data_IF_137451744871
#
_entry.id   IF_137451744871
#
_cell.length_a   1.000
_cell.length_b   1.000
_cell.length_c   1.000
_cell.angle_alpha   90.00
_cell.angle_beta   90.00
_cell.angle_gamma   90.00
#
_symmetry.space_group_name_H-M   'P 1'
#
loop_
_entity.id
_entity.type
_entity.pdbx_description
1 polymer ?
#
# COMPACT_ATOMS: atom_id res chain seq x y z
N UNK A 1 -2.91 37.40 -13.39
CA UNK A 1 -2.26 37.08 -11.73
C UNK A 1 -1.93 36.00 -11.03
N UNK A 2 -1.19 35.11 -11.25
CA UNK A 2 -0.93 33.65 -10.52
C UNK A 2 -0.99 33.77 -8.90
N UNK A 3 -2.38 33.04 -8.55
CA UNK A 3 -2.24 33.31 -7.15
C UNK A 3 -1.01 32.86 -5.94
N UNK A 4 -0.63 33.26 -5.14
CA UNK A 4 0.34 32.90 -4.00
C UNK A 4 -0.06 31.46 -3.84
N UNK A 5 -0.61 30.58 -3.40
CA UNK A 5 -1.75 29.23 -3.09
C UNK A 5 -1.03 28.23 -4.31
N UNK A 6 -1.44 28.92 -5.64
CA UNK A 6 -0.69 28.34 -7.20
C UNK A 6 1.00 28.24 -6.82
N UNK A 7 1.18 28.67 -6.67
CA UNK A 7 3.13 28.72 -6.34
C UNK A 7 3.38 27.59 -5.63
N UNK A 8 2.51 27.89 -4.22
CA UNK A 8 3.25 27.45 -3.04
C UNK A 8 2.90 25.25 -3.55
N UNK A 9 1.89 25.27 -4.24
CA UNK A 9 1.31 24.34 -4.43
C UNK A 9 2.29 23.11 -5.49
N UNK A 10 2.45 24.31 -6.22
CA UNK A 10 3.21 23.95 -7.70
C UNK A 10 4.69 23.52 -6.99
N UNK A 11 5.45 24.33 -5.98
CA UNK A 11 6.58 23.81 -5.30
C UNK A 11 6.66 22.74 -4.33
N UNK A 12 5.39 21.85 -3.74
CA UNK A 12 5.01 21.05 -2.93
C UNK A 12 5.43 19.69 -3.63
N UNK A 13 4.30 20.17 -5.00
CA UNK A 13 4.67 18.87 -5.75
C UNK A 13 5.53 18.28 -6.86
N UNK A 14 6.51 19.41 -6.80
CA UNK A 14 8.06 19.40 -7.48
C UNK A 14 8.60 18.45 -6.30
N UNK A 15 8.47 18.88 -5.18
CA UNK A 15 9.49 18.03 -3.88
C UNK A 15 9.06 17.01 -3.77
N UNK A 16 8.00 16.86 -3.47
CA UNK A 16 7.34 15.26 -3.61
C UNK A 16 7.25 14.45 -4.94
N UNK A 17 7.81 15.11 -5.89
CA UNK A 17 8.20 14.05 -7.26
C UNK A 17 9.37 14.06 -7.30
N UNK A 18 10.46 14.98 -6.68
CA UNK A 18 11.75 14.58 -6.25
C UNK A 18 11.85 13.57 -5.39
N UNK A 19 11.36 13.43 -3.91
CA UNK A 19 11.22 12.46 -3.38
C UNK A 19 10.81 10.98 -3.61
N UNK A 20 9.82 10.69 -4.51
CA UNK A 20 9.01 9.67 -5.28
C UNK A 20 10.41 9.35 -6.45
N UNK A 21 10.86 10.31 -7.21
CA UNK A 21 12.27 9.71 -8.13
C UNK A 21 13.60 8.99 -7.68
N UNK A 22 13.93 9.53 -6.85
CA UNK A 22 14.77 9.18 -5.75
C UNK A 22 14.53 7.63 -4.95
N UNK A 23 13.61 7.67 -4.23
CA UNK A 23 12.85 5.99 -3.82
C UNK A 23 12.08 5.22 -5.51
N UNK A 24 12.20 5.52 -6.18
CA UNK A 24 11.57 4.62 -6.94
C UNK A 24 12.74 4.37 -7.95
N UNK A 25 13.85 5.14 -8.13
CA UNK A 25 15.55 5.00 -8.47
C UNK A 25 16.28 3.94 -7.51
N UNK A 26 16.18 3.77 -6.41
CA UNK A 26 16.58 3.15 -5.28
C UNK A 26 15.34 1.43 -5.14
N UNK A 27 14.43 1.53 -5.32
CA UNK A 27 13.68 0.16 -5.63
C UNK A 27 13.95 -0.32 -7.10
N UNK A 28 14.36 0.21 -8.18
CA UNK A 28 14.54 -0.09 -9.05
C UNK A 28 16.78 -0.31 -9.50
N UNK A 29 16.90 -0.21 -8.63
CA UNK A 29 18.30 -0.06 -8.80
C UNK A 29 19.33 0.91 -9.87
N UNK A 30 18.56 1.75 -10.57
CA UNK A 30 18.71 2.78 -11.31
C UNK A 30 19.33 3.81 -11.43
N UNK A 31 19.90 4.82 -12.02
CA UNK A 31 19.73 6.39 -11.59
C UNK A 31 18.67 6.92 -11.43
N UNK A 32 18.73 8.09 -10.97
CA UNK A 32 17.45 8.93 -10.73
C UNK A 32 17.39 9.72 -11.83
N UNK A 33 18.15 10.15 -12.76
CA UNK A 33 17.56 10.76 -13.84
C UNK A 33 17.33 9.84 -14.76
N UNK A 34 17.55 9.04 -15.06
CA UNK A 34 16.97 7.96 -16.25
C UNK A 34 15.34 7.80 -15.45
N UNK A 35 15.24 7.95 -14.59
CA UNK A 35 13.50 7.89 -14.33
C UNK A 35 12.81 8.98 -14.18
N UNK A 36 13.20 10.01 -14.00
CA UNK A 36 12.66 11.38 -13.38
C UNK A 36 11.58 12.14 -14.32
N UNK A 37 11.83 11.83 -15.74
CA UNK A 37 11.10 12.23 -16.56
C UNK A 37 9.62 11.14 -16.66
N UNK A 38 10.02 9.81 -16.64
CA UNK A 38 8.95 8.94 -16.10
C UNK A 38 7.66 8.98 -14.87
N UNK A 39 8.72 9.57 -13.65
CA UNK A 39 8.12 9.64 -12.81
C UNK A 39 7.50 10.89 -12.57
N UNK A 40 7.64 11.86 -13.49
CA UNK A 40 7.19 13.47 -13.26
C UNK A 40 5.79 13.27 -14.26
N UNK A 41 5.55 12.11 -15.38
CA UNK A 41 4.59 12.29 -16.18
C UNK A 41 3.62 12.12 -15.49
N UNK A 42 3.56 10.90 -14.65
CA UNK A 42 3.22 9.97 -13.59
C UNK A 42 2.66 10.75 -12.98
N UNK A 43 3.04 11.12 -12.32
CA UNK A 43 2.77 12.56 -11.43
C UNK A 43 1.75 13.49 -11.69
N UNK A 44 2.11 14.05 -13.30
CA UNK A 44 1.00 15.17 -14.01
C UNK A 44 0.34 14.14 -14.15
N UNK A 45 0.03 12.79 -14.53
CA UNK A 45 -1.29 12.25 -14.77
C UNK A 45 -1.73 11.80 -13.53
N UNK A 46 -1.64 11.67 -12.43
CA UNK A 46 -2.25 11.68 -11.07
C UNK A 46 -3.41 12.88 -10.61
N UNK A 47 -2.06 14.16 -11.08
CA UNK A 47 -2.76 15.52 -10.82
C UNK A 47 -4.09 15.60 -11.57
N UNK A 48 -3.98 15.53 -12.44
CA UNK A 48 -5.21 15.69 -13.86
C UNK A 48 -6.02 15.05 -13.82
N UNK A 49 -6.10 13.69 -13.32
CA UNK A 49 -7.06 12.92 -13.18
C UNK A 49 -7.65 12.64 -11.81
N UNK A 50 -6.96 12.98 -10.46
CA UNK A 50 -7.43 13.01 -9.68
C UNK A 50 -6.92 14.56 -9.23
N UNK A 51 -7.93 15.72 -9.55
CA UNK A 51 -7.64 17.10 -9.00
C UNK A 51 -8.66 17.22 -7.96
N UNK A 52 -8.21 17.31 -6.47
CA UNK A 52 -8.35 17.52 -5.45
C UNK A 52 -9.11 16.57 -4.42
N UNK A 53 -9.56 15.61 -4.67
CA UNK A 53 -9.85 14.79 -3.92
C UNK A 53 -9.42 13.91 -2.96
N UNK A 54 -10.19 14.06 -1.92
CA UNK A 54 -9.34 13.67 -0.28
C UNK A 54 -9.45 12.20 -0.63
N UNK A 55 -8.41 11.94 -1.18
CA UNK A 55 -8.12 9.96 -1.62
C UNK A 55 -8.03 9.40 -0.03
N UNK A 56 -8.57 8.87 0.13
CA UNK A 56 -8.18 7.94 1.39
C UNK A 56 -7.89 7.23 0.61
N UNK A 57 -6.31 6.66 1.10
CA UNK A 57 -4.91 6.32 1.09
C UNK A 57 -5.10 5.53 1.93
N UNK A 58 -5.07 3.86 1.78
CA UNK A 58 -5.05 3.16 3.04
C UNK A 58 -3.24 3.22 2.98
N UNK A 59 -2.68 3.40 4.19
CA UNK A 59 -1.82 3.59 4.49
C UNK A 59 -0.64 2.25 4.49
N UNK A 60 -1.54 1.04 3.65
CA UNK A 60 -0.39 -0.06 3.55
C UNK A 60 -1.98 -0.73 2.87
N UNK A 61 -1.34 -0.55 1.40
CA UNK A 61 -2.04 -1.63 0.55
C UNK A 61 -1.78 -3.09 0.59
N UNK A 62 -1.02 -3.60 1.96
CA UNK A 62 -1.16 -4.68 2.34
C UNK A 62 -1.67 -4.57 4.19
N UNK A 63 -2.82 -4.40 3.82
CA UNK A 63 -3.03 -5.09 5.17
C UNK A 63 -2.44 -6.95 5.53
N UNK A 64 -1.91 -7.06 6.17
CA UNK A 64 -1.22 -8.24 6.36
C UNK A 64 -2.36 -9.01 5.80
N UNK A 65 -3.11 -9.44 4.93
CA UNK A 65 -3.84 -10.63 4.44
C UNK A 65 -3.65 -11.48 4.91
N UNK A 66 -3.84 -12.10 5.86
CA UNK A 66 -3.38 -13.02 6.76
C UNK A 66 -4.22 -14.01 5.93
N UNK A 67 -3.01 -15.23 5.35
CA UNK A 67 -3.84 -16.42 4.57
C UNK A 67 -4.84 -17.07 5.10
N UNK A 68 -5.98 -16.80 5.15
CA UNK A 68 -7.43 -17.42 5.93
C UNK A 68 -7.39 -18.45 5.31
N UNK A 69 -7.70 -18.81 4.05
CA UNK A 69 -7.69 -20.25 3.40
C UNK A 69 -6.46 -21.24 3.91
N UNK A 70 -4.99 -20.43 4.27
CA UNK A 70 -4.31 -21.80 4.37
C UNK A 70 -4.68 -22.23 6.05
N UNK A 71 -4.78 -21.06 6.87
CA UNK A 71 -5.42 -21.06 8.02
C UNK A 71 -6.38 -21.82 8.49
N UNK A 72 -7.47 -21.74 7.38
CA UNK A 72 -8.74 -22.80 7.29
C UNK A 72 -8.42 -24.49 7.24
N UNK A 73 -7.34 -24.33 5.87
CA UNK A 73 -6.55 -26.24 5.33
C UNK A 73 -5.89 -26.37 7.16
N UNK A 74 -5.53 -25.69 7.59
CA UNK A 74 -4.13 -26.17 8.86
C UNK A 74 -5.25 -26.95 9.88
N UNK A 75 -6.35 -25.85 10.15
CA UNK A 75 -7.30 -26.73 10.89
C UNK A 75 -8.20 -28.03 10.50
N UNK A 76 -8.65 -27.99 8.88
CA UNK A 76 -9.22 -28.65 8.25
C UNK A 76 -8.33 -30.39 8.21
N UNK A 77 -6.70 -29.60 8.68
CA UNK A 77 -5.65 -30.89 8.47
C UNK A 77 -5.64 -31.48 10.15
N UNK A 78 -6.00 -31.29 11.12
CA UNK A 78 -6.08 -31.28 12.69
C UNK A 78 -5.19 -30.93 12.90
N UNK A 79 -4.54 -29.31 12.40
CA UNK A 79 -2.93 -28.87 13.18
C UNK A 79 -3.67 -27.89 14.65
N UNK A 80 -3.14 -28.50 15.64
CA UNK A 80 -3.17 -27.36 16.64
C UNK A 80 -3.32 -26.14 16.59
N UNK A 81 -4.24 -25.28 17.17
CA UNK A 81 -4.31 -24.03 17.67
C UNK A 81 -2.80 -23.72 17.99
N UNK A 82 -2.09 -23.77 18.38
CA UNK A 82 -0.91 -23.52 19.11
C UNK A 82 0.36 -23.54 17.61
N UNK A 83 0.00 -24.41 17.21
CA UNK A 83 1.15 -24.97 15.81
C UNK A 83 0.44 -23.54 14.96
N UNK A 84 -0.60 -23.33 14.67
CA UNK A 84 -1.11 -22.16 13.60
C UNK A 84 -0.68 -20.86 14.26
N UNK A 85 -0.67 -20.62 15.78
CA UNK A 85 -0.63 -19.34 15.79
C UNK A 85 0.49 -19.09 15.67
N UNK A 86 1.91 -19.98 15.91
CA UNK A 86 3.67 -20.03 16.08
C UNK A 86 3.68 -19.84 14.30
N UNK A 87 2.98 -20.60 13.40
CA UNK A 87 3.43 -20.23 12.21
C UNK A 87 2.90 -19.08 11.55
N UNK A 88 1.47 -18.59 11.17
CA UNK A 88 1.09 -17.34 11.08
C UNK A 88 1.39 -16.17 11.90
N UNK A 89 1.95 -16.30 13.17
CA UNK A 89 2.66 -15.21 13.82
C UNK A 89 1.59 -14.48 14.62
N UNK A 90 0.13 -15.37 14.83
CA UNK A 90 -0.59 -14.11 15.07
C UNK A 90 -0.87 -15.11 16.54
N UNK A 91 -1.47 -13.78 17.72
CA UNK A 91 -2.37 -14.35 18.79
C UNK A 91 -3.53 -15.25 18.42
N UNK A 92 -4.38 -15.83 19.84
CA UNK A 92 -5.18 -16.82 19.54
C UNK A 92 -6.75 -15.95 18.81
N UNK A 93 -6.71 -14.60 19.97
CA UNK A 93 -7.76 -13.94 20.10
C UNK A 93 -7.26 -13.36 18.12
N UNK A 94 -6.68 -13.27 17.32
CA UNK A 94 -6.69 -12.57 15.57
C UNK A 94 -7.14 -14.12 15.05
N UNK A 95 -6.70 -14.61 15.59
CA UNK A 95 -6.89 -16.56 14.93
C UNK A 95 -8.46 -16.62 14.72
N UNK A 96 -9.52 -16.49 15.61
CA UNK A 96 -10.45 -16.46 16.27
C UNK A 96 -11.14 -15.37 14.95
N UNK A 97 -11.11 -14.11 15.49
CA UNK A 97 -11.51 -12.87 14.33
C UNK A 97 -11.44 -13.37 12.94
N UNK A 98 -9.80 -13.87 12.67
CA UNK A 98 -9.97 -14.35 11.01
C UNK A 98 -10.81 -15.40 10.32
N UNK A 99 -11.67 -16.23 11.39
CA UNK A 99 -12.32 -17.67 11.37
C UNK A 99 -13.93 -16.85 11.57
N UNK A 100 -14.31 -15.71 12.35
CA UNK A 100 -15.75 -15.90 12.57
C UNK A 100 -16.25 -14.43 11.35
N UNK A 101 -15.23 -13.91 10.42
CA UNK A 101 -15.14 -12.94 9.23
C UNK A 101 -16.15 -13.79 8.33
N UNK A 102 -17.32 -13.66 8.42
CA UNK A 102 -18.16 -14.01 7.00
C UNK A 102 -17.41 -14.09 5.62
N UNK A 103 -17.19 -15.53 4.82
CA UNK A 103 -16.47 -15.22 3.54
C UNK A 103 -16.88 -14.38 2.80
N UNK A 104 -16.49 -13.22 2.54
CA UNK A 104 -16.56 -12.51 1.27
C UNK A 104 -16.66 -13.20 0.36
N UNK A 105 -16.84 -14.58 -0.19
CA UNK A 105 -16.63 -15.23 -1.60
C UNK A 105 -18.07 -16.09 -1.56
N UNK A 106 -19.42 -15.58 -1.64
CA UNK A 106 -20.22 -16.91 -2.19
C UNK A 106 -20.00 -16.52 -3.70
#
# INVERSE_FOLDING_TARGET
>A
MVSRNTVRQRIRINELTDELTIGAALRLRCDSDDIREVVAAVVAYLVEEYPAQDLYIPASLQAPTYPVGEIRKGLEQQESVRSLCKRFRIDRRTLYRLLDEPSANG
#
